data_IF_796133875559
#
_entry.id   IF_796133875559
#
_cell.length_a   1.000
_cell.length_b   1.000
_cell.length_c   1.000
_cell.angle_alpha   90.00
_cell.angle_beta   90.00
_cell.angle_gamma   90.00
#
_symmetry.space_group_name_H-M   'P 1'
#
loop_
_entity.id
_entity.type
_entity.pdbx_description
1 polymer ?
#
# COMPACT_ATOMS: atom_id res chain seq x y z
N UNK A 1 -31.52 16.05 5.57
CA UNK A 1 -33.28 15.22 5.39
C UNK A 1 -33.12 14.12 5.29
N UNK A 2 -34.00 13.40 5.94
CA UNK A 2 -34.11 11.77 5.71
C UNK A 2 -35.14 11.86 4.13
N UNK A 3 -35.27 11.27 3.24
CA UNK A 3 -35.89 10.86 2.18
C UNK A 3 -36.19 9.40 2.10
N UNK A 4 -37.29 9.12 2.90
CA UNK A 4 -37.72 7.39 2.60
C UNK A 4 -38.39 6.76 1.60
N UNK A 5 -38.20 6.24 0.75
CA UNK A 5 -38.47 5.79 -0.82
C UNK A 5 -39.78 4.46 0.47
N UNK A 6 -41.35 4.71 0.14
CA UNK A 6 -41.85 3.46 0.27
C UNK A 6 -42.06 3.01 -0.93
N UNK A 7 -41.92 1.35 -0.81
CA UNK A 7 -42.64 0.86 -2.06
C UNK A 7 -43.78 -0.07 -1.58
N UNK A 8 -44.74 -0.68 -1.82
CA UNK A 8 -46.18 -1.28 -1.70
C UNK A 8 -45.41 -2.63 -2.26
N UNK A 9 -45.28 -3.34 -2.02
CA UNK A 9 -45.73 -4.98 -2.11
C UNK A 9 -44.92 -6.01 -1.67
N UNK A 10 -45.22 -6.68 -0.22
CA UNK A 10 -45.38 -7.75 0.07
C UNK A 10 -43.92 -8.40 -0.05
N UNK A 11 -43.00 -8.12 1.09
CA UNK A 11 -41.92 -9.21 1.66
C UNK A 11 -40.86 -8.32 2.09
N UNK A 12 -40.44 -7.20 2.99
CA UNK A 12 -39.67 -6.37 3.81
C UNK A 12 -39.02 -6.97 4.35
N UNK A 13 -37.83 -7.79 4.03
CA UNK A 13 -36.65 -7.50 4.74
C UNK A 13 -36.00 -6.33 4.71
N UNK A 14 -36.05 -5.67 6.42
CA UNK A 14 -35.49 -4.21 6.47
C UNK A 14 -34.12 -4.64 6.59
N UNK A 15 -33.53 -4.24 5.45
CA UNK A 15 -31.73 -4.19 5.21
C UNK A 15 -31.86 -2.79 5.55
N UNK A 16 -31.73 -2.00 6.61
CA UNK A 16 -31.01 -0.70 7.11
C UNK A 16 -29.66 -0.45 6.49
N UNK A 17 -29.84 -0.39 5.44
CA UNK A 17 -28.59 0.72 4.71
C UNK A 17 -28.44 1.73 5.15
N UNK A 18 -27.79 1.32 6.41
CA UNK A 18 -26.37 2.49 6.98
C UNK A 18 -25.57 2.97 5.90
N UNK A 19 -25.89 4.33 5.08
CA UNK A 19 -24.52 4.77 4.44
C UNK A 19 -23.40 4.90 5.18
N UNK A 20 -23.01 3.89 5.61
CA UNK A 20 -21.66 3.80 6.66
C UNK A 20 -20.20 5.24 5.87
N UNK A 21 -20.11 6.06 7.07
CA UNK A 21 -19.58 7.29 6.46
C UNK A 21 -18.28 7.21 6.70
N UNK A 22 -17.33 7.05 6.02
CA UNK A 22 -15.86 7.22 6.70
C UNK A 22 -15.73 8.30 7.77
N UNK A 23 -14.78 7.81 8.60
CA UNK A 23 -14.86 8.70 9.37
C UNK A 23 -13.76 10.14 9.09
N UNK A 24 -14.14 11.23 9.30
CA UNK A 24 -13.62 12.16 8.47
C UNK A 24 -12.32 12.52 9.45
N UNK A 25 -11.01 12.90 9.16
CA UNK A 25 -9.90 12.69 9.93
C UNK A 25 -9.57 14.24 9.89
N UNK A 26 -8.60 14.81 10.57
CA UNK A 26 -8.38 16.26 10.73
C UNK A 26 -6.89 16.25 10.16
N UNK A 27 -6.62 17.45 9.65
CA UNK A 27 -5.20 17.74 9.17
C UNK A 27 -4.94 17.89 7.72
N UNK A 28 -3.84 18.42 7.31
CA UNK A 28 -3.13 18.43 5.69
C UNK A 28 -2.76 16.79 4.97
N UNK A 29 -3.28 16.26 4.38
CA UNK A 29 -2.20 14.88 4.02
C UNK A 29 -0.75 15.52 3.29
N UNK A 30 0.46 14.80 4.41
CA UNK A 30 1.73 15.50 3.38
C UNK A 30 2.16 14.52 2.79
N UNK A 31 2.40 13.31 2.89
CA UNK A 31 2.67 12.27 2.13
C UNK A 31 2.22 10.83 2.52
N UNK A 32 2.15 9.24 1.61
CA UNK A 32 2.18 8.41 1.85
C UNK A 32 3.35 7.15 2.19
N UNK A 33 3.20 6.47 3.10
CA UNK A 33 4.16 5.69 3.19
C UNK A 33 3.72 4.25 4.18
N UNK A 34 5.09 3.33 4.54
CA UNK A 34 4.79 2.40 5.51
C UNK A 34 6.20 2.68 6.71
N UNK A 35 4.79 2.91 8.02
CA UNK A 35 6.01 3.74 8.71
C UNK A 35 5.96 2.54 9.75
N UNK A 36 4.87 1.40 10.12
CA UNK A 36 5.15 0.62 10.98
C UNK A 36 5.70 -0.94 10.17
N UNK A 37 5.95 -0.85 9.15
CA UNK A 37 6.63 -2.48 8.34
C UNK A 37 5.49 -3.01 8.59
N UNK A 38 4.30 -3.02 8.30
CA UNK A 38 3.00 -3.89 8.36
C UNK A 38 2.68 -4.12 6.98
N UNK A 39 3.41 -3.52 5.63
CA UNK A 39 3.00 -3.40 4.13
C UNK A 39 1.52 -2.85 3.50
N UNK A 40 0.79 -2.26 4.67
CA UNK A 40 -0.58 -1.24 4.47
C UNK A 40 0.02 0.17 4.45
N UNK A 41 -0.77 0.92 3.71
CA UNK A 41 -0.72 2.14 3.37
C UNK A 41 -0.71 3.09 4.12
N UNK A 42 0.00 3.80 5.47
CA UNK A 42 -0.37 4.76 6.14
C UNK A 42 0.22 5.81 5.65
N UNK A 43 -0.28 7.06 6.44
CA UNK A 43 -0.46 8.25 6.08
C UNK A 43 0.36 9.18 7.30
N UNK A 44 1.17 9.87 7.02
CA UNK A 44 1.58 11.18 7.35
C UNK A 44 0.90 12.71 7.17
N UNK A 45 0.18 12.94 8.43
CA UNK A 45 -0.72 13.98 8.52
C UNK A 45 -0.05 15.21 9.17
N UNK A 46 -0.34 16.27 8.75
CA UNK A 46 -0.24 17.52 9.33
C UNK A 46 -1.19 18.68 10.02
N UNK A 47 -0.94 18.52 11.48
CA UNK A 47 -1.73 19.23 12.43
C UNK A 47 -1.47 20.02 13.14
N UNK A 48 -1.63 21.80 12.66
CA UNK A 48 -0.98 22.75 12.95
C UNK A 48 0.13 22.59 12.93
N UNK A 49 1.00 22.76 13.86
CA UNK A 49 2.53 23.19 14.12
C UNK A 49 3.23 21.57 13.72
N UNK A 50 2.46 20.57 13.99
CA UNK A 50 2.82 19.21 14.27
C UNK A 50 2.85 18.04 13.20
N UNK A 51 3.53 17.15 12.93
CA UNK A 51 2.98 16.07 11.71
C UNK A 51 2.88 15.08 12.76
N UNK A 52 1.94 14.30 12.47
CA UNK A 52 1.36 12.85 12.94
C UNK A 52 0.95 11.98 12.00
N UNK A 53 1.78 10.47 12.30
CA UNK A 53 1.69 9.59 11.69
C UNK A 53 0.68 9.29 11.80
N UNK A 54 -0.26 8.22 10.70
CA UNK A 54 -1.62 7.84 11.13
C UNK A 54 -1.28 6.41 10.59
N UNK A 55 -1.92 4.97 11.09
CA UNK A 55 -1.46 3.62 10.67
C UNK A 55 -2.74 3.36 10.63
N UNK A 56 -2.89 2.49 8.96
CA UNK A 56 -3.69 2.14 8.77
C UNK A 56 -3.91 0.40 9.48
N UNK A 57 -5.37 0.71 10.01
CA UNK A 57 -5.46 -1.02 10.47
C UNK A 57 -6.88 -1.04 9.87
N UNK A 58 -6.32 -2.99 9.57
CA UNK A 58 -7.16 -3.70 9.10
C UNK A 58 -7.52 -4.66 10.22
N UNK A 59 -7.91 -4.45 11.39
CA UNK A 59 -9.05 -5.30 12.49
C UNK A 59 -10.15 -4.28 12.37
N UNK A 60 -9.47 -2.80 12.26
CA UNK A 60 -10.56 -1.97 12.16
C UNK A 60 -11.53 -1.71 11.07
N UNK A 61 -11.08 -2.26 9.84
CA UNK A 61 -11.46 -2.21 8.16
C UNK A 61 -12.29 -3.22 8.32
N UNK A 62 -12.22 -4.60 9.59
CA UNK A 62 -12.98 -5.55 9.24
C UNK A 62 -14.26 -4.89 9.80
N UNK A 63 -14.05 -4.75 11.23
CA UNK A 63 -15.14 -4.61 12.16
C UNK A 63 -16.29 -2.94 11.61
N UNK A 64 -15.41 -2.06 10.91
CA UNK A 64 -16.38 -0.61 10.71
C UNK A 64 -16.37 -0.84 9.14
N UNK A 65 -15.85 -1.49 8.28
CA UNK A 65 -15.89 -1.43 6.43
C UNK A 65 -15.48 -0.17 6.11
N UNK A 66 -14.93 0.92 7.04
CA UNK A 66 -14.75 1.89 7.10
C UNK A 66 -13.17 2.92 6.98
N UNK A 67 -12.43 1.72 7.33
CA UNK A 67 -10.77 1.75 7.05
C UNK A 67 -10.73 3.15 8.34
N UNK A 68 -10.16 2.55 9.42
CA UNK A 68 -9.32 3.22 10.76
C UNK A 68 -8.19 3.68 10.30
N UNK A 69 -7.82 4.59 10.88
CA UNK A 69 -6.62 5.13 10.79
C UNK A 69 -6.07 4.95 12.11
N UNK A 70 -5.30 5.18 12.73
CA UNK A 70 -4.81 4.93 14.67
C UNK A 70 -3.41 6.18 14.61
N UNK A 71 -3.95 6.86 15.36
CA UNK A 71 -2.76 7.84 16.11
C UNK A 71 -1.72 7.27 16.47
N UNK A 72 -0.40 7.29 15.55
CA UNK A 72 0.41 6.78 16.21
C UNK A 72 1.53 8.16 16.58
N UNK A 73 2.95 7.89 16.17
CA UNK A 73 3.53 9.11 16.88
C UNK A 73 3.44 10.42 15.62
N UNK A 74 4.34 11.15 16.82
CA UNK A 74 3.41 13.26 16.55
C UNK A 74 4.32 13.29 16.71
N UNK A 75 5.19 14.73 15.84
CA UNK A 75 6.63 15.25 16.53
C UNK A 75 6.17 17.05 15.49
N UNK A 76 6.88 17.77 16.04
CA UNK A 76 6.66 18.99 16.13
C UNK A 76 7.57 19.85 15.54
N UNK A 77 6.94 20.06 14.19
CA UNK A 77 7.72 20.40 12.97
C UNK A 77 8.04 22.29 13.07
N UNK A 78 7.09 22.72 13.79
CA UNK A 78 7.27 24.50 14.26
C UNK A 78 6.80 25.37 12.92
N UNK A 79 5.78 24.76 11.94
CA UNK A 79 5.33 25.61 10.54
C UNK A 79 3.93 24.99 10.44
N UNK A 80 3.01 26.02 9.87
CA UNK A 80 1.48 25.34 9.88
C UNK A 80 1.56 24.77 8.72
N UNK A 81 1.87 24.76 7.67
CA UNK A 81 2.54 24.29 6.11
C UNK A 81 3.94 24.07 6.05
N UNK A 82 3.95 22.39 5.44
CA UNK A 82 5.36 21.82 5.45
C UNK A 82 4.87 21.25 4.08
N UNK A 83 6.25 20.85 3.48
CA UNK A 83 6.37 19.34 2.68
C UNK A 83 6.56 18.17 2.91
N UNK A 84 6.50 16.82 2.88
CA UNK A 84 6.90 15.98 3.05
C UNK A 84 7.40 15.20 1.93
N UNK A 85 9.01 15.10 1.82
CA UNK A 85 9.02 14.02 1.07
C UNK A 85 9.49 12.70 2.07
N UNK A 86 9.28 11.07 1.46
CA UNK A 86 9.80 9.98 2.50
C UNK A 86 11.04 9.61 1.65
N UNK A 87 11.68 8.75 2.70
CA UNK A 87 13.11 7.40 2.06
C UNK A 87 13.62 6.94 3.64
N UNK A 88 15.08 6.43 2.92
CA UNK A 88 15.22 5.85 4.55
C UNK A 88 16.83 6.88 4.05
N UNK A 89 16.99 7.51 5.13
CA UNK A 89 18.25 8.24 4.80
C UNK A 89 19.55 7.83 5.72
N UNK A 90 19.22 6.57 7.11
CA UNK A 90 20.59 6.02 7.71
C UNK A 90 20.74 4.74 7.67
N UNK A 91 19.69 4.23 6.11
CA UNK A 91 19.97 3.04 5.84
C UNK A 91 19.65 1.69 6.83
N UNK A 92 18.39 2.16 7.63
CA UNK A 92 18.10 1.25 8.61
C UNK A 92 17.02 0.30 8.05
N UNK A 93 16.42 0.59 7.12
CA UNK A 93 15.06 0.24 6.68
C UNK A 93 14.01 0.38 7.01
N UNK A 94 13.77 2.14 8.07
CA UNK A 94 12.91 2.37 8.07
C UNK A 94 12.47 3.66 7.64
N UNK A 95 11.35 4.14 7.22
CA UNK A 95 11.03 5.60 6.98
C UNK A 95 11.16 6.75 7.46
N UNK A 96 11.95 7.26 7.05
CA UNK A 96 12.29 8.91 7.33
C UNK A 96 11.65 10.00 7.13
N UNK A 97 11.60 10.98 7.52
CA UNK A 97 10.94 12.18 6.87
C UNK A 97 11.55 13.36 6.20
N UNK A 98 11.73 13.89 5.20
CA UNK A 98 12.53 15.02 4.78
C UNK A 98 11.56 15.96 4.62
N UNK A 99 11.95 17.40 5.47
CA UNK A 99 10.43 18.47 5.87
C UNK A 99 11.40 19.39 5.04
N UNK A 100 10.44 19.90 3.92
CA UNK A 100 10.35 21.49 3.55
C UNK A 100 9.60 23.02 4.03
N UNK A 101 10.49 23.58 5.09
CA UNK A 101 9.73 24.41 5.57
C UNK A 101 9.72 26.05 4.36
N UNK A 102 8.53 26.54 3.50
CA UNK A 102 9.07 27.62 2.83
C UNK A 102 8.51 28.60 4.22
N UNK A 103 9.77 29.74 4.17
CA UNK A 103 10.15 30.95 5.22
C UNK A 103 10.41 31.88 4.15
N UNK A 104 8.83 33.18 3.53
CA UNK A 104 9.13 33.63 2.71
C UNK A 104 9.63 33.46 1.37
N UNK A 105 10.93 33.48 0.91
CA UNK A 105 11.32 33.18 -0.25
C UNK A 105 12.67 32.16 -0.09
N UNK A 106 12.80 31.67 0.80
CA UNK A 106 13.40 30.55 1.21
C UNK A 106 13.03 29.43 1.51
N UNK A 107 13.09 28.20 1.79
CA UNK A 107 12.93 27.26 1.91
C UNK A 107 14.38 26.11 3.16
N UNK A 108 13.74 26.10 4.49
CA UNK A 108 14.68 25.15 4.97
C UNK A 108 13.81 23.75 5.46
N UNK A 109 14.99 23.36 4.89
CA UNK A 109 15.35 21.75 5.28
C UNK A 109 15.51 21.28 6.41
N UNK A 110 14.96 20.18 6.69
CA UNK A 110 15.75 19.07 7.87
C UNK A 110 15.17 17.32 7.36
N UNK A 111 15.94 16.85 7.45
CA UNK A 111 15.72 15.19 7.96
C UNK A 111 15.26 14.49 9.34
N UNK A 112 14.23 14.15 9.47
CA UNK A 112 13.64 13.49 10.69
C UNK A 112 13.74 11.92 10.33
N UNK A 113 14.73 11.39 11.41
CA UNK A 113 15.03 9.99 10.91
C UNK A 113 14.25 9.56 12.02
N UNK A 114 13.38 8.59 11.80
CA UNK A 114 13.35 7.36 12.64
C UNK A 114 13.90 6.84 13.84
N UNK A 115 13.70 6.43 14.72
CA UNK A 115 14.04 5.90 16.22
C UNK A 115 13.98 4.50 16.16
N UNK A 116 15.15 3.64 16.80
CA UNK A 116 14.85 1.74 16.47
C UNK A 116 13.11 1.72 16.91
N UNK A 117 12.66 2.17 17.68
CA UNK A 117 11.62 1.63 18.07
C UNK A 117 10.13 2.19 17.48
N UNK A 118 10.56 3.07 16.16
CA UNK A 118 9.56 3.99 15.60
C UNK A 118 8.30 4.77 16.20
N UNK A 119 8.53 5.12 17.46
CA UNK A 119 8.12 5.83 18.34
C UNK A 119 8.35 7.38 18.39
N UNK A 120 9.74 7.81 17.49
CA UNK A 120 9.69 9.23 17.79
C UNK A 120 10.62 9.66 16.99
N UNK A 121 11.23 10.56 16.09
CA UNK A 121 11.71 10.99 15.08
C UNK A 121 13.14 12.27 15.89
N UNK A 122 14.15 12.12 15.03
CA UNK A 122 15.67 13.13 15.48
C UNK A 122 15.41 13.90 14.54
N UNK A 123 15.38 15.40 14.67
CA UNK A 123 15.94 16.55 13.25
C UNK A 123 16.61 16.73 13.12
N UNK A 124 18.02 16.42 12.08
CA UNK A 124 18.43 16.83 11.24
C UNK A 124 18.45 18.35 10.37
N UNK A 125 19.22 19.62 10.88
CA UNK A 125 19.08 20.54 9.85
C UNK A 125 19.64 20.18 8.63
N UNK A 126 19.40 20.88 7.68
CA UNK A 126 19.85 21.19 6.59
C UNK A 126 20.55 22.77 5.86
N UNK A 127 20.84 22.69 4.47
CA UNK A 127 20.96 23.94 4.12
C UNK A 127 19.60 24.83 3.93
N UNK A 128 19.95 26.11 3.74
CA UNK A 128 18.51 26.91 2.94
C UNK A 128 18.53 26.59 1.42
N UNK A 129 17.91 26.24 1.34
CA UNK A 129 17.40 26.35 -0.31
C UNK A 129 16.28 27.45 -0.65
N UNK A 130 16.81 27.53 -2.41
CA UNK A 130 16.10 28.46 -3.02
C UNK A 130 14.27 27.58 -3.43
N UNK A 131 14.22 26.32 -3.61
CA UNK A 131 13.24 25.66 -3.76
C UNK A 131 12.96 24.52 -2.81
N UNK A 132 12.27 23.56 -2.53
CA UNK A 132 12.29 21.88 -2.10
C UNK A 132 13.55 21.11 -3.00
N UNK A 133 13.05 20.52 -1.55
CA UNK A 133 14.64 19.44 -1.27
C UNK A 133 14.17 18.07 -1.99
N UNK A 134 14.46 17.49 -2.93
CA UNK A 134 13.98 16.22 -3.13
C UNK A 134 14.76 14.89 -2.35
N UNK A 135 14.19 13.52 -1.95
CA UNK A 135 14.50 12.51 -1.78
C UNK A 135 15.30 11.86 -2.64
N UNK A 136 16.47 11.30 -3.34
CA UNK A 136 16.68 10.09 -3.97
C UNK A 136 17.77 9.58 -3.88
N UNK A 137 18.36 8.60 -3.94
CA UNK A 137 19.06 8.03 -4.12
C UNK A 137 20.58 8.16 -5.32
N UNK A 138 21.27 8.85 -5.12
CA UNK A 138 21.93 9.55 -6.53
C UNK A 138 23.17 8.68 -6.57
N UNK A 139 23.68 7.92 -5.45
CA UNK A 139 24.78 7.30 -6.03
C UNK A 139 24.77 5.43 -5.74
N UNK A 140 23.40 4.95 -5.39
CA UNK A 140 22.99 3.81 -5.88
C UNK A 140 23.70 3.04 -4.83
N UNK A 141 23.54 3.78 -3.80
CA UNK A 141 23.64 3.06 -2.30
C UNK A 141 22.49 2.32 -1.75
N UNK A 142 21.53 2.93 -1.99
CA UNK A 142 20.01 2.49 -1.52
C UNK A 142 19.60 3.44 -0.52
N UNK A 143 20.16 4.20 0.02
CA UNK A 143 19.67 5.37 0.83
C UNK A 143 19.22 6.09 0.06
N UNK A 144 18.46 7.14 0.67
CA UNK A 144 17.91 8.14 0.13
C UNK A 144 19.03 9.18 0.48
N UNK A 145 19.46 10.30 -0.51
CA UNK A 145 20.27 11.77 -1.30
C UNK A 145 19.13 12.41 -0.36
N UNK A 146 19.87 13.95 -0.66
CA UNK A 146 18.75 14.99 -0.60
C UNK A 146 19.46 15.81 -1.88
N UNK A 147 18.85 16.27 -2.52
CA UNK A 147 19.28 17.12 -3.79
C UNK A 147 18.10 18.55 -4.16
N UNK A 148 18.94 19.52 -4.65
CA UNK A 148 18.32 20.67 -4.40
C UNK A 148 18.74 21.88 -5.01
N UNK A 149 18.38 23.21 -4.81
CA UNK A 149 19.07 23.94 -5.57
C UNK A 149 19.61 25.80 -4.61
N UNK A 150 20.50 26.30 -4.28
CA UNK A 150 21.09 27.30 -3.38
C UNK A 150 20.85 28.47 -3.97
N UNK A 151 19.73 29.58 -3.54
CA UNK A 151 19.38 30.97 -3.54
C UNK A 151 20.34 31.38 -4.87
N UNK A 152 21.59 30.90 -5.24
CA UNK A 152 22.30 31.63 -6.62
C UNK A 152 22.53 30.57 -7.67
N UNK A 153 21.90 29.53 -7.74
CA UNK A 153 21.52 28.46 -8.85
C UNK A 153 22.45 27.58 -8.63
N UNK A 154 23.47 27.13 -7.51
CA UNK A 154 24.00 25.83 -8.01
C UNK A 154 23.91 24.95 -6.53
N UNK A 155 23.85 23.68 -7.47
CA UNK A 155 23.03 22.74 -6.84
C UNK A 155 23.85 22.55 -5.13
N UNK A 156 22.64 21.53 -4.57
CA UNK A 156 23.23 21.36 -3.55
C UNK A 156 22.62 19.57 -3.34
N UNK A 157 23.45 18.88 -3.51
CA UNK A 157 23.84 17.51 -3.09
C UNK A 157 23.97 16.95 -1.65
N UNK A 158 23.47 16.38 -1.00
CA UNK A 158 23.79 15.96 0.39
C UNK A 158 23.72 14.53 0.67
N UNK A 159 24.99 13.47 0.70
CA UNK A 159 24.72 12.16 1.14
C UNK A 159 24.21 11.92 3.16
N UNK A 160 23.99 10.77 3.44
CA UNK A 160 23.81 10.73 5.54
C UNK A 160 24.40 9.93 5.53
N UNK A 161 24.92 10.05 6.62
CA UNK A 161 25.74 9.14 7.54
C UNK A 161 24.74 8.21 8.04
N UNK A 162 25.01 7.15 9.03
CA UNK A 162 24.58 6.13 9.73
C UNK A 162 23.58 6.47 10.75
N UNK A 163 24.10 7.84 11.58
CA UNK A 163 23.22 8.23 12.10
C UNK A 163 22.19 8.90 12.02
N UNK A 164 21.61 9.40 10.33
CA UNK A 164 21.14 10.33 9.91
C UNK A 164 21.36 11.87 9.57
N UNK A 165 22.94 11.77 10.01
CA UNK A 165 23.25 13.52 10.24
C UNK A 165 23.84 12.98 8.46
N UNK A 166 23.80 14.41 7.95
CA UNK A 166 24.56 14.89 6.48
C UNK A 166 26.01 14.51 6.21
N UNK A 167 26.52 14.29 5.62
CA UNK A 167 27.62 13.31 5.61
C UNK A 167 28.83 14.06 4.49
N UNK A 168 28.20 13.59 3.86
CA UNK A 168 29.12 14.24 2.06
C UNK A 168 28.64 14.53 1.08
N UNK A 169 29.44 15.96 0.08
CA UNK A 169 28.45 16.57 -0.42
C UNK A 169 28.99 16.25 -2.31
N UNK A 170 28.09 15.69 -2.81
CA UNK A 170 27.71 14.75 -3.88
C UNK A 170 27.58 15.33 -4.87
N UNK A 171 27.75 16.62 -5.16
CA UNK A 171 27.69 17.44 -6.28
C UNK A 171 28.82 17.16 -7.14
N UNK A 172 30.13 16.37 -6.72
CA UNK A 172 30.94 15.69 -7.87
C UNK A 172 29.97 14.51 -8.67
N UNK A 173 29.22 14.11 -8.62
CA UNK A 173 28.52 13.27 -9.67
C UNK A 173 27.97 13.73 -10.70
N UNK A 174 28.15 15.10 -10.53
CA UNK A 174 27.53 16.28 -11.67
C UNK A 174 28.29 17.03 -12.27
N UNK A 175 29.37 16.41 -12.49
CA UNK A 175 30.43 17.91 -12.98
C UNK A 175 30.36 18.75 -14.10
N UNK A 176 29.45 18.50 -14.68
CA UNK A 176 28.56 19.12 -15.87
C UNK A 176 27.32 19.84 -15.51
N UNK A 177 27.35 20.28 -14.67
CA UNK A 177 25.97 20.77 -13.67
C UNK A 177 26.26 22.61 -14.17
N UNK A 178 25.09 22.90 -15.46
CA UNK A 178 25.08 24.13 -15.54
C UNK A 178 24.07 25.34 -14.49
N UNK A 179 24.27 26.35 -14.07
CA UNK A 179 23.74 27.07 -12.92
C UNK A 179 22.58 27.20 -13.27
N UNK A 180 21.28 26.56 -12.82
CA UNK A 180 19.72 27.24 -13.31
C UNK A 180 18.85 27.77 -12.16
N UNK A 181 18.39 28.83 -12.70
CA UNK A 181 17.42 29.67 -11.69
C UNK A 181 16.23 28.89 -12.09
N UNK A 182 15.76 27.64 -10.90
CA UNK A 182 14.27 27.15 -10.57
C UNK A 182 12.99 27.91 -10.67
N UNK A 183 12.32 27.66 -10.98
CA UNK A 183 10.88 28.62 -10.87
C UNK A 183 10.00 28.23 -9.69
N UNK A 184 10.03 28.63 -8.53
CA UNK A 184 8.85 28.35 -7.09
C UNK A 184 7.91 27.60 -7.64
N UNK A 185 7.90 26.02 -7.55
CA UNK A 185 6.42 25.51 -7.16
C UNK A 185 6.74 24.37 -8.55
N UNK A 186 7.43 24.40 -8.95
CA UNK A 186 7.65 23.94 -10.47
C UNK A 186 8.36 22.21 -9.76
N UNK A 187 8.18 20.98 -10.07
CA UNK A 187 8.86 20.43 -9.74
C UNK A 187 10.28 19.82 -10.86
N UNK A 188 11.35 19.98 -9.92
CA UNK A 188 12.47 19.31 -10.78
C UNK A 188 12.89 18.18 -11.34
N UNK A 189 11.77 17.41 -11.52
CA UNK A 189 12.03 15.73 -12.42
C UNK A 189 10.52 15.59 -12.63
N UNK A 190 10.73 15.85 -14.42
CA UNK A 190 9.97 15.71 -15.09
C UNK A 190 8.66 16.86 -15.25
N UNK A 191 8.26 17.22 -16.49
CA UNK A 191 7.97 17.75 -17.08
C UNK A 191 6.19 17.59 -16.77
N UNK A 192 5.58 17.89 -16.03
CA UNK A 192 3.94 18.25 -16.21
C UNK A 192 3.12 19.07 -17.23
N UNK A 193 3.35 18.83 -18.50
CA UNK A 193 2.29 19.50 -19.37
C UNK A 193 0.93 18.69 -19.48
N UNK A 194 0.06 18.25 -18.24
CA UNK A 194 -1.69 18.57 -18.42
C UNK A 194 -1.21 19.13 -17.18
N UNK A 195 -1.94 20.68 -17.16
CA UNK A 195 -2.78 21.76 -16.75
C UNK A 195 -4.06 21.04 -16.74
N UNK A 196 -4.32 20.05 -16.20
CA UNK A 196 -5.88 19.64 -15.80
C UNK A 196 -6.47 18.73 -14.71
N UNK A 197 -6.45 19.51 -13.56
CA UNK A 197 -7.39 19.32 -12.21
C UNK A 197 -8.47 19.36 -13.00
N UNK A 198 -9.07 18.00 -13.23
CA UNK A 198 -10.65 17.65 -13.15
C UNK A 198 -11.23 18.15 -11.48
N UNK A 199 -11.56 19.27 -11.40
CA UNK A 199 -12.62 19.24 -10.38
C UNK A 199 -13.65 18.40 -10.29
N UNK A 200 -13.99 17.51 -9.25
CA UNK A 200 -15.14 17.27 -9.44
C UNK A 200 -15.40 17.34 -8.06
N UNK A 201 -17.09 17.92 -8.10
CA UNK A 201 -17.29 18.88 -6.94
C UNK A 201 -18.68 17.78 -6.87
N UNK A 202 -18.58 16.64 -6.35
CA UNK A 202 -19.64 15.69 -6.03
C UNK A 202 -20.59 16.11 -5.28
N UNK A 203 -22.09 16.40 -5.06
CA UNK A 203 -23.40 16.83 -4.81
C UNK A 203 -23.53 17.10 -3.22
N UNK A 204 -22.68 15.74 -2.90
CA UNK A 204 -22.96 14.83 -1.49
C UNK A 204 -21.78 15.55 -0.51
N UNK A 205 -20.61 16.24 -0.65
CA UNK A 205 -19.54 17.02 -0.42
C UNK A 205 -20.12 18.33 0.12
N UNK A 206 -21.07 18.37 0.34
CA UNK A 206 -21.54 20.24 0.45
C UNK A 206 -20.57 21.06 2.12
N UNK A 207 -19.41 20.18 2.27
CA UNK A 207 -18.36 20.78 3.43
C UNK A 207 -17.21 21.90 3.34
N UNK A 208 -17.53 22.20 2.13
CA UNK A 208 -15.81 23.69 2.36
C UNK A 208 -15.46 23.57 0.38
N UNK A 209 -14.40 24.05 0.58
CA UNK A 209 -13.55 24.26 -0.56
C UNK A 209 -12.50 23.16 -0.61
N UNK A 210 -12.36 22.36 -1.64
CA UNK A 210 -11.35 21.23 -2.35
C UNK A 210 -10.28 21.92 -2.51
N UNK A 211 -9.07 21.10 -1.67
CA UNK A 211 -7.80 21.62 -1.72
C UNK A 211 -7.20 20.89 -2.46
N UNK A 212 -7.57 19.20 -2.52
CA UNK A 212 -6.73 18.33 -3.06
C UNK A 212 -7.09 16.94 -3.03
N UNK A 213 -7.39 16.11 -4.13
CA UNK A 213 -7.99 14.82 -4.41
C UNK A 213 -6.48 14.09 -4.92
N UNK A 214 -6.68 12.93 -4.27
CA UNK A 214 -5.35 11.82 -4.60
C UNK A 214 -6.61 10.84 -4.54
N UNK A 215 -5.77 9.65 -5.59
CA UNK A 215 -6.06 8.03 -5.40
C UNK A 215 -5.24 7.49 -4.11
N UNK A 216 -5.98 6.84 -3.71
CA UNK A 216 -5.39 5.76 -2.62
C UNK A 216 -6.61 4.58 -2.50
N UNK A 217 -5.78 3.14 -2.11
CA UNK A 217 -6.76 2.48 -1.74
C UNK A 217 -7.23 2.08 -0.33
N UNK A 218 -7.75 2.09 -0.05
CA UNK A 218 -8.29 2.40 1.57
C UNK A 218 -8.80 0.95 2.26
N UNK A 219 -9.10 0.15 1.31
CA UNK A 219 -9.35 -1.34 1.82
C UNK A 219 -8.28 -2.27 1.53
N UNK A 220 -7.57 -1.79 1.03
CA UNK A 220 -6.67 -2.95 0.38
C UNK A 220 -7.25 -3.55 -0.56
N UNK A 221 -8.07 -3.71 -1.44
CA UNK A 221 -9.07 -4.59 -2.25
C UNK A 221 -8.52 -4.07 -4.10
N UNK A 222 -7.28 -3.37 -3.66
CA UNK A 222 -7.25 -2.79 -5.64
C UNK A 222 -8.26 -2.32 -6.04
N UNK A 223 -9.30 -2.01 -5.31
CA UNK A 223 -10.04 -0.50 -5.55
C UNK A 223 -9.13 0.56 -5.47
N UNK A 224 -8.96 1.25 -6.52
CA UNK A 224 -8.78 2.62 -5.84
C UNK A 224 -9.79 3.73 -5.88
N UNK A 225 -9.96 4.18 -4.15
CA UNK A 225 -10.56 4.94 -3.62
C UNK A 225 -10.41 6.86 -3.83
N UNK A 226 -11.14 7.56 -4.11
CA UNK A 226 -10.61 8.96 -3.87
C UNK A 226 -10.16 9.54 -2.42
N UNK A 227 -8.92 9.61 -2.13
CA UNK A 227 -9.02 10.79 -1.14
C UNK A 227 -9.09 11.95 -1.34
N UNK A 228 -9.67 12.67 -1.01
CA UNK A 228 -10.12 13.75 -0.70
C UNK A 228 -10.06 14.78 0.06
N UNK A 229 -8.95 16.14 -0.30
CA UNK A 229 -8.58 17.15 1.35
C UNK A 229 -9.66 18.46 0.87
N UNK A 230 -10.19 19.07 2.29
CA UNK A 230 -10.89 19.93 1.74
C UNK A 230 -10.99 20.84 3.04
N UNK A 231 -11.27 22.60 2.99
CA UNK A 231 -11.11 23.09 3.99
C UNK A 231 -12.56 24.12 3.61
N UNK A 232 -13.21 23.39 5.11
CA UNK A 232 -14.46 24.31 5.79
C UNK A 232 -14.49 25.53 6.04
N UNK A 233 -15.77 26.10 5.66
CA UNK A 233 -15.88 27.23 5.85
C UNK A 233 -15.50 28.07 7.33
N UNK A 234 -15.84 27.21 8.26
CA UNK A 234 -15.14 27.36 9.57
C UNK A 234 -14.09 26.05 10.24
N UNK A 235 -13.35 26.66 10.37
CA UNK A 235 -12.37 25.06 11.08
C UNK A 235 -11.14 25.06 10.54
N UNK A 236 -10.14 23.77 10.50
CA UNK A 236 -9.36 23.50 9.82
C UNK A 236 -9.50 22.55 9.06
N UNK A 237 -8.60 22.64 7.92
CA UNK A 237 -8.36 21.21 6.96
C UNK A 237 -8.51 19.61 7.28
N UNK A 238 -9.03 19.15 6.79
CA UNK A 238 -10.18 18.22 7.04
C UNK A 238 -9.70 17.17 5.59
N UNK A 239 -9.59 15.79 5.61
CA UNK A 239 -9.47 14.56 4.70
C UNK A 239 -10.61 13.78 4.96
N UNK A 240 -11.19 13.35 4.00
CA UNK A 240 -12.27 11.98 3.71
C UNK A 240 -11.88 11.05 2.23
N UNK A 241 -12.80 10.49 2.71
CA UNK A 241 -12.35 8.79 1.62
C UNK A 241 -13.88 9.10 0.87
N UNK A 242 -13.86 8.88 -0.81
CA UNK A 242 -15.18 8.50 -1.45
C UNK A 242 -14.66 7.15 -1.95
N UNK A 243 -15.54 6.52 -1.03
CA UNK A 243 -15.25 4.86 -1.47
C UNK A 243 -15.52 4.86 -3.28
N UNK A 244 -14.99 4.23 -3.57
CA UNK A 244 -15.55 3.37 -4.63
C UNK A 244 -15.48 1.85 -5.06
N UNK A 245 -16.68 2.04 -4.49
CA UNK A 245 -18.26 1.01 -4.01
C UNK A 245 -18.07 -0.27 -5.61
N UNK A 246 -16.54 -1.20 -5.96
CA UNK A 246 -16.87 -2.03 -7.07
C UNK A 246 -17.73 -2.78 -7.20
N UNK A 247 -18.76 -2.94 -8.27
CA UNK A 247 -20.05 -3.60 -8.19
C UNK A 247 -19.77 -5.09 -9.17
N UNK A 248 -18.70 -5.24 -9.41
CA UNK A 248 -17.94 -6.39 -10.59
C UNK A 248 -17.00 -7.28 -9.90
N UNK A 249 -16.53 -7.95 -10.41
CA UNK A 249 -15.77 -9.58 -10.79
C UNK A 249 -14.51 -9.03 -11.07
N UNK A 250 -13.82 -7.52 -10.66
CA UNK A 250 -12.41 -7.23 -11.44
C UNK A 250 -11.21 -7.41 -10.59
N UNK A 251 -10.16 -8.10 -10.65
CA UNK A 251 -8.58 -8.65 -10.18
C UNK A 251 -8.12 -7.63 -10.00
N UNK A 252 -7.21 -7.60 -9.57
CA UNK A 252 -6.10 -7.04 -9.14
C UNK A 252 -4.89 -7.59 -8.98
N UNK A 253 -3.96 -6.87 -9.09
CA UNK A 253 -2.58 -7.01 -8.69
C UNK A 253 -1.49 -6.06 -8.07
N UNK A 254 -1.59 -6.38 -6.49
CA UNK A 254 -0.23 -5.68 -5.67
C UNK A 254 1.10 -6.16 -5.53
N UNK A 255 2.07 -5.06 -6.24
CA UNK A 255 3.31 -5.66 -6.50
C UNK A 255 4.28 -4.55 -5.44
N UNK A 256 4.85 -4.69 -4.58
CA UNK A 256 5.50 -3.93 -3.34
C UNK A 256 6.95 -4.48 -3.75
N UNK A 257 8.10 -3.54 -4.19
CA UNK A 257 9.61 -3.97 -3.98
C UNK A 257 10.04 -3.17 -3.03
N UNK A 258 10.76 -3.38 -1.77
CA UNK A 258 11.55 -2.56 -0.94
C UNK A 258 12.88 -2.78 -0.66
N UNK A 259 13.78 -2.29 -0.33
CA UNK A 259 15.20 -2.09 -0.47
C UNK A 259 15.49 -3.40 0.62
N UNK A 260 16.47 -3.78 0.41
CA UNK A 260 17.26 -5.00 1.13
C UNK A 260 18.51 -4.43 1.97
N UNK A 261 18.73 -3.34 2.03
CA UNK A 261 20.06 -2.68 2.60
C UNK A 261 20.43 -3.28 4.14
N UNK A 262 19.64 -3.54 4.34
CA UNK A 262 19.44 -4.15 5.94
C UNK A 262 19.79 -5.62 5.53
N UNK A 263 21.37 -5.82 5.73
CA UNK A 263 21.97 -6.83 5.75
C UNK A 263 22.03 -7.36 7.42
N UNK A 264 23.49 -7.69 7.80
CA UNK A 264 23.30 -8.18 9.00
C UNK A 264 23.51 -7.01 10.29
N UNK A 265 22.48 -5.89 9.83
CA UNK A 265 22.34 -5.11 11.40
C UNK A 265 21.17 -4.64 11.13
N UNK A 266 20.30 -5.20 10.69
CA UNK A 266 18.49 -5.27 11.28
C UNK A 266 19.19 -7.06 12.23
N UNK A 267 17.64 -7.05 13.34
CA UNK A 267 17.71 -8.24 13.81
C UNK A 267 17.22 -9.11 12.91
N UNK A 268 17.88 -9.91 12.59
CA UNK A 268 17.39 -11.42 11.40
C UNK A 268 16.30 -11.84 11.55
N UNK A 269 15.88 -12.11 12.99
CA UNK A 269 14.87 -12.19 13.23
C UNK A 269 13.27 -11.69 13.22
N UNK A 270 13.52 -10.53 13.04
CA UNK A 270 12.78 -9.64 13.09
C UNK A 270 11.54 -10.06 11.37
N UNK A 271 10.52 -9.69 11.18
CA UNK A 271 9.59 -9.50 10.14
C UNK A 271 9.94 -8.61 9.39
N UNK A 272 11.06 -7.68 10.00
CA UNK A 272 10.89 -5.94 9.66
C UNK A 272 12.14 -5.67 8.37
N UNK A 273 12.42 -6.75 8.36
CA UNK A 273 13.47 -6.72 7.04
C UNK A 273 13.14 -5.91 5.74
N UNK A 274 13.26 -4.51 4.73
CA UNK A 274 12.79 -4.04 4.43
C UNK A 274 11.09 -3.95 4.14
N UNK A 275 10.53 -3.59 5.08
CA UNK A 275 9.63 -3.61 5.35
C UNK A 275 8.78 -2.02 5.42
N UNK A 276 9.53 -1.07 5.17
CA UNK A 276 8.85 0.80 5.71
C UNK A 276 9.30 1.04 4.24
N UNK A 277 10.40 0.89 3.14
CA UNK A 277 10.71 1.48 2.11
C UNK A 277 10.87 1.23 0.73
N UNK A 278 10.37 1.73 0.32
CA UNK A 278 9.77 1.39 -1.72
C UNK A 278 11.18 1.66 -2.08
N UNK A 279 11.63 0.46 -2.47
CA UNK A 279 12.73 0.87 -3.75
C UNK A 279 12.46 1.58 -4.89
N UNK A 280 12.85 3.18 -4.79
CA UNK A 280 12.70 4.01 -6.09
C UNK A 280 13.23 3.38 -7.22
N UNK A 281 12.73 3.53 -8.45
CA UNK A 281 13.31 2.90 -9.66
C UNK A 281 12.86 1.38 -9.85
N UNK A 282 12.34 0.32 -9.11
CA UNK A 282 12.00 -0.92 -9.06
C UNK A 282 10.98 -1.06 -9.85
N UNK A 283 10.87 -2.04 -10.63
CA UNK A 283 9.70 -2.31 -11.66
C UNK A 283 9.26 -3.54 -11.78
N UNK A 284 8.11 -3.89 -12.05
CA UNK A 284 7.39 -5.01 -12.15
C UNK A 284 6.21 -4.69 -13.70
N UNK A 285 6.55 -5.86 -13.97
CA UNK A 285 6.00 -6.92 -15.32
C UNK A 285 5.26 -7.91 -15.21
N UNK A 286 3.68 -7.99 -15.85
CA UNK A 286 3.60 -9.09 -15.67
C UNK A 286 3.22 -9.39 -17.55
N UNK A 287 2.77 -10.69 -17.54
CA UNK A 287 2.49 -11.62 -18.80
C UNK A 287 0.97 -12.38 -18.32
N UNK A 288 -0.33 -12.13 -19.18
CA UNK A 288 -1.12 -13.26 -18.62
C UNK A 288 -1.84 -13.27 -20.02
N UNK A 289 -2.39 -14.30 -20.33
CA UNK A 289 -3.76 -14.80 -21.27
C UNK A 289 -4.81 -14.78 -20.85
N UNK A 290 -5.81 -13.60 -21.91
CA UNK A 290 -7.26 -13.65 -21.46
C UNK A 290 -7.77 -14.55 -22.32
N UNK A 291 -9.13 -14.50 -21.60
CA UNK A 291 -10.11 -15.27 -22.03
C UNK A 291 -10.69 -15.34 -23.37
N UNK A 292 -10.09 -14.33 -24.41
CA UNK A 292 -10.45 -14.75 -25.75
C UNK A 292 -8.78 -15.12 -26.58
N UNK A 293 -8.00 -15.39 -25.72
CA UNK A 293 -7.12 -16.11 -26.88
C UNK A 293 -5.82 -15.36 -26.78
N UNK A 294 -6.22 -14.12 -26.51
CA UNK A 294 -5.09 -12.85 -26.06
C UNK A 294 -4.01 -13.20 -25.17
N UNK A 295 -2.77 -12.06 -25.55
CA UNK A 295 -1.90 -11.41 -24.30
C UNK A 295 -1.90 -10.59 -23.63
N UNK A 296 -2.21 -10.97 -22.57
CA UNK A 296 -2.34 -9.21 -21.57
C UNK A 296 -1.17 -8.69 -20.54
N UNK A 297 -0.60 -7.80 -21.54
CA UNK A 297 1.68 -7.37 -20.96
C UNK A 297 1.05 -5.78 -19.87
N UNK A 298 1.46 -5.79 -19.10
CA UNK A 298 1.53 -4.22 -18.51
C UNK A 298 2.87 -4.19 -18.13
N UNK A 299 3.84 -3.03 -17.83
CA UNK A 299 4.88 -2.99 -16.99
C UNK A 299 4.28 -1.64 -15.94
N UNK A 300 4.96 -1.47 -14.32
CA UNK A 300 4.84 -0.31 -13.90
C UNK A 300 6.30 -0.03 -13.41
N UNK A 301 6.57 1.07 -12.42
CA UNK A 301 7.56 1.13 -11.50
C UNK A 301 7.36 1.68 -10.20
N UNK A 302 7.78 1.61 -9.03
CA UNK A 302 7.71 2.10 -7.79
C UNK A 302 8.91 3.59 -8.36
N UNK A 303 7.87 4.48 -8.11
CA UNK A 303 8.57 6.00 -8.34
C UNK A 303 9.01 6.72 -7.04
N UNK A 304 10.19 7.28 -7.15
CA UNK A 304 10.57 8.12 -6.14
C UNK A 304 9.48 9.13 -6.33
N UNK A 305 9.26 9.51 -4.24
CA UNK A 305 7.78 10.03 -4.36
C UNK A 305 8.79 11.67 -3.93
N UNK A 306 9.14 12.61 -4.50
CA UNK A 306 10.29 13.55 -4.58
C UNK A 306 9.88 15.03 -4.63
N UNK A 307 8.52 14.90 -4.85
CA UNK A 307 8.00 16.48 -5.63
C UNK A 307 6.75 17.02 -4.32
N UNK A 308 6.65 18.39 -5.09
CA UNK A 308 5.40 19.21 -3.82
C UNK A 308 4.13 18.35 -3.94
N UNK A 309 4.28 17.41 -2.86
CA UNK A 309 3.05 17.53 -2.31
C UNK A 309 2.36 15.59 -2.89
N UNK A 310 3.65 14.82 -3.65
CA UNK A 310 3.62 13.84 -4.19
C UNK A 310 2.87 12.69 -3.50
N UNK A 311 1.67 12.61 -3.94
CA UNK A 311 1.22 11.42 -2.92
C UNK A 311 0.90 9.81 -3.44
N UNK A 312 2.29 9.62 -3.94
CA UNK A 312 2.29 8.63 -4.55
C UNK A 312 2.27 7.08 -3.58
N UNK A 313 1.41 6.21 -4.21
CA UNK A 313 1.53 4.71 -3.20
C UNK A 313 3.18 4.25 -3.23
N UNK A 314 3.42 3.57 -2.12
CA UNK A 314 4.59 3.12 -1.87
C UNK A 314 4.67 1.46 -2.96
N UNK A 315 3.48 0.93 -3.79
CA UNK A 315 3.28 0.15 -4.52
C UNK A 315 3.08 0.49 -6.10
N UNK A 316 2.99 -0.80 -6.90
CA UNK A 316 2.64 -0.73 -8.44
C UNK A 316 1.43 -1.62 -8.05
N UNK A 317 0.31 -1.04 -8.27
CA UNK A 317 -0.81 -1.62 -8.78
C UNK A 317 -1.42 -2.02 -10.40
N UNK A 318 -1.61 -3.35 -10.23
CA UNK A 318 -1.99 -3.50 -11.52
C UNK A 318 -3.36 -4.16 -11.82
N UNK A 319 -4.41 -3.53 -12.81
CA UNK A 319 -5.69 -3.80 -12.46
C UNK A 319 -5.87 -5.01 -13.79
N UNK A 320 -5.93 -5.98 -13.54
CA UNK A 320 -6.46 -7.58 -14.66
C UNK A 320 -7.54 -7.88 -15.07
N UNK A 321 -8.46 -6.91 -15.12
CA UNK A 321 -9.32 -6.92 -15.98
C UNK A 321 -10.71 -8.11 -14.95
N UNK A 322 -11.94 -8.90 -15.69
CA UNK A 322 -12.54 -9.98 -15.32
C UNK A 322 -11.89 -11.06 -15.40
N UNK A 323 -12.13 -12.26 -14.66
CA UNK A 323 -11.83 -13.49 -14.21
C UNK A 323 -10.56 -13.98 -14.93
N UNK A 324 -9.08 -13.32 -14.87
CA UNK A 324 -8.03 -14.13 -14.88
C UNK A 324 -7.85 -15.62 -14.10
N UNK A 325 -7.51 -16.95 -14.54
CA UNK A 325 -7.31 -17.72 -13.51
C UNK A 325 -5.85 -17.57 -12.94
N UNK A 326 -5.06 -17.02 -13.42
CA UNK A 326 -3.93 -16.96 -12.70
C UNK A 326 -3.08 -15.79 -13.92
N UNK A 327 -2.04 -14.62 -13.09
CA UNK A 327 -0.97 -14.76 -13.96
C UNK A 327 0.16 -15.18 -14.38
N UNK A 328 0.31 -15.19 -15.48
CA UNK A 328 1.65 -16.10 -16.02
C UNK A 328 2.43 -16.04 -15.63
N UNK A 329 3.10 -14.72 -15.93
CA UNK A 329 4.70 -14.18 -15.42
C UNK A 329 4.42 -13.11 -15.29
N UNK A 330 5.07 -13.29 -13.56
CA UNK A 330 5.10 -11.74 -13.45
C UNK A 330 6.73 -11.40 -13.03
N UNK A 331 7.62 -10.30 -13.40
CA UNK A 331 9.09 -10.22 -13.73
C UNK A 331 9.10 -9.17 -13.00
N UNK A 332 9.61 -9.06 -11.65
CA UNK A 332 10.24 -7.56 -11.03
C UNK A 332 11.94 -7.50 -11.12
N UNK A 333 11.95 -6.40 -11.90
CA UNK A 333 13.79 -5.85 -11.85
C UNK A 333 13.55 -5.26 -10.55
N UNK A 334 15.05 -5.10 -10.02
CA UNK A 334 15.50 -4.15 -9.05
C UNK A 334 16.22 -3.42 -9.52
N UNK A 335 16.76 -2.13 -8.87
CA UNK A 335 17.82 -1.33 -9.47
C UNK A 335 19.63 -1.91 -9.05
N UNK A 336 20.30 -1.77 -9.92
CA UNK A 336 21.73 -2.19 -9.78
C UNK A 336 22.31 -1.38 -8.77
N UNK A 337 23.12 -1.99 -8.32
CA UNK A 337 24.17 -1.18 -7.05
C UNK A 337 25.44 -0.64 -7.79
N UNK A 338 26.10 0.37 -8.13
CA UNK A 338 27.00 1.08 -8.15
C UNK A 338 28.31 0.37 -8.50
N UNK A 339 28.78 -1.13 -8.03
CA UNK A 339 29.59 -1.82 -7.95
C UNK A 339 29.56 -3.39 -8.72
N UNK A 340 27.78 -3.58 -8.94
CA UNK A 340 27.64 -4.70 -9.80
C UNK A 340 26.38 -4.37 -10.70
N UNK A 341 27.46 -4.86 -11.39
CA UNK A 341 26.00 -4.54 -12.75
C UNK A 341 25.34 -5.79 -13.71
N UNK A 342 25.39 -7.31 -12.43
CA UNK A 342 24.90 -7.91 -12.68
C UNK A 342 23.20 -7.70 -12.44
N UNK A 343 22.73 -8.45 -14.11
CA UNK A 343 20.95 -7.92 -13.94
C UNK A 343 20.31 -8.70 -12.70
N UNK A 344 19.79 -7.72 -12.21
CA UNK A 344 18.88 -8.05 -11.00
C UNK A 344 17.19 -8.18 -11.17
N UNK A 345 16.82 -9.84 -11.29
CA UNK A 345 15.66 -10.25 -11.90
C UNK A 345 15.06 -10.76 -10.83
N UNK A 346 13.71 -11.13 -10.63
CA UNK A 346 12.91 -11.96 -10.43
C UNK A 346 11.69 -12.40 -10.98
N UNK A 347 12.09 -13.73 -11.39
CA UNK A 347 10.39 -14.47 -12.26
C UNK A 347 9.56 -15.46 -11.20
N UNK A 348 8.07 -14.87 -11.09
CA UNK A 348 7.30 -15.84 -10.58
C UNK A 348 6.33 -15.81 -11.51
N UNK A 349 5.56 -17.41 -11.68
CA UNK A 349 4.71 -17.99 -11.89
C UNK A 349 4.10 -18.43 -11.50
N UNK A 350 2.26 -18.41 -12.51
CA UNK A 350 1.35 -18.78 -11.57
C UNK A 350 0.84 -17.96 -10.76
N UNK A 351 0.54 -16.73 -10.16
CA UNK A 351 0.54 -15.51 -9.31
C UNK A 351 -1.09 -15.60 -9.73
N UNK A 352 -1.60 -16.04 -8.20
CA UNK A 352 -3.04 -15.83 -7.99
C UNK A 352 -3.53 -14.10 -7.73
N UNK A 353 -4.66 -14.02 -8.80
CA UNK A 353 -4.99 -12.93 -8.83
C UNK A 353 -5.60 -12.22 -7.43
N UNK A 354 -5.75 -11.00 -7.46
CA UNK A 354 -6.48 -10.49 -5.89
C UNK A 354 -5.28 -10.86 -4.71
N UNK A 355 -3.96 -10.56 -4.87
CA UNK A 355 -3.22 -11.26 -4.14
C UNK A 355 -2.48 -9.28 -4.06
N UNK A 356 -1.55 -9.10 -3.14
CA UNK A 356 -0.40 -8.58 -2.80
C UNK A 356 0.85 -9.56 -2.53
N UNK A 357 1.61 -8.89 -3.34
CA UNK A 357 3.58 -9.74 -3.87
C UNK A 357 4.25 -8.46 -3.18
N UNK A 358 4.90 -8.73 -2.14
CA UNK A 358 5.96 -8.02 -1.53
C UNK A 358 7.10 -8.64 -1.63
N UNK A 359 8.20 -8.33 -2.32
CA UNK A 359 9.65 -8.44 -2.70
C UNK A 359 10.76 -7.89 -2.08
N UNK A 360 11.82 -8.53 -1.82
CA UNK A 360 13.06 -8.32 -0.86
C UNK A 360 14.05 -8.83 -1.78
N UNK A 361 14.75 -7.61 -2.81
CA UNK A 361 15.67 -8.51 -3.61
C UNK A 361 16.78 -8.93 -2.63
N UNK A 362 17.89 -10.01 -2.81
CA UNK A 362 19.05 -10.22 -2.09
C UNK A 362 20.54 -9.44 -2.03
N UNK A 363 20.96 -8.98 -1.29
CA UNK A 363 21.99 -8.15 -1.11
C UNK A 363 23.31 -9.16 -1.69
N UNK A 364 23.76 -9.85 -1.52
CA UNK A 364 24.76 -11.13 -2.35
C UNK A 364 24.00 -11.81 -3.07
N UNK A 365 23.02 -11.68 -3.87
CA UNK A 365 22.85 -12.72 -5.08
C UNK A 365 22.21 -13.94 -4.66
N UNK A 366 22.12 -14.48 -3.42
CA UNK A 366 21.84 -15.89 -3.16
C UNK A 366 20.46 -16.39 -3.60
N UNK A 367 19.33 -15.38 -2.49
CA UNK A 367 18.09 -15.38 -2.70
C UNK A 367 17.08 -14.26 -2.36
N UNK A 368 16.15 -14.25 -3.36
CA UNK A 368 15.14 -13.09 -3.08
C UNK A 368 13.83 -13.71 -2.28
N UNK A 369 13.28 -12.53 -1.21
CA UNK A 369 12.43 -12.97 -0.54
C UNK A 369 11.42 -12.95 -1.04
N UNK A 370 10.14 -13.56 -1.56
CA UNK A 370 8.73 -13.13 -1.52
C UNK A 370 7.85 -13.52 -1.30
N UNK A 371 6.88 -12.57 -0.40
CA UNK A 371 5.77 -12.86 0.37
C UNK A 371 4.44 -12.50 -0.56
N UNK A 372 3.93 -13.71 -1.21
CA UNK A 372 1.95 -13.30 -1.07
C UNK A 372 1.12 -13.10 -0.26
N UNK A 373 0.57 -12.41 -0.18
CA UNK A 373 -0.27 -11.81 0.77
C UNK A 373 -2.17 -12.49 0.12
N UNK A 374 -2.84 -13.29 0.35
CA UNK A 374 -3.76 -13.27 -0.42
C UNK A 374 -5.37 -12.38 0.53
N UNK A 375 -5.77 -12.10 0.01
CA UNK A 375 -7.41 -11.03 0.62
C UNK A 375 -8.21 -12.22 1.10
N UNK A 376 -8.46 -12.27 1.74
CA UNK A 376 -9.45 -13.84 2.15
C UNK A 376 -10.63 -12.92 1.65
N UNK A 377 -11.49 -13.43 0.55
CA UNK A 377 -12.95 -13.36 0.50
C UNK A 377 -13.69 -13.53 1.90
N UNK A 378 -14.60 -12.47 2.25
CA UNK A 378 -15.28 -12.49 3.12
C UNK A 378 -16.46 -13.39 2.76
N UNK A 379 -16.61 -14.01 1.68
CA UNK A 379 -17.80 -14.94 1.85
C UNK A 379 -17.26 -16.39 1.98
N UNK A 380 -15.68 -16.52 2.60
CA UNK A 380 -15.14 -17.95 2.42
C UNK A 380 -15.75 -18.55 4.28
N UNK A 381 -16.07 -17.62 4.90
CA UNK A 381 -17.03 -18.64 6.08
C UNK A 381 -18.59 -19.28 5.97
N UNK A 382 -18.93 -18.32 5.06
CA UNK A 382 -20.09 -18.55 4.67
C UNK A 382 -20.21 -19.85 3.50
N UNK A 383 -19.12 -19.80 2.90
CA UNK A 383 -18.88 -21.42 1.74
C UNK A 383 -18.71 -22.19 2.49
N UNK A 384 -17.52 -22.24 3.16
CA UNK A 384 -17.21 -23.16 4.22
C UNK A 384 -18.29 -23.81 5.18
N UNK A 385 -19.42 -22.73 5.61
CA UNK A 385 -20.27 -23.37 6.35
C UNK A 385 -21.03 -24.05 5.58
N UNK A 386 -21.65 -23.67 4.11
CA UNK A 386 -22.26 -24.79 3.58
C UNK A 386 -21.27 -26.01 2.70
N UNK A 387 -20.11 -25.61 2.44
CA UNK A 387 -19.68 -26.95 2.23
C UNK A 387 -19.62 -28.06 3.68
N UNK A 388 -19.69 -27.66 4.47
CA UNK A 388 -19.81 -28.47 6.02
C UNK A 388 -20.97 -28.67 6.23
N UNK A 389 -22.12 -28.19 5.63
CA UNK A 389 -23.54 -28.52 5.78
C UNK A 389 -23.21 -29.73 4.70
N UNK A 390 -22.98 -29.38 3.81
CA UNK A 390 -23.05 -30.72 2.21
C UNK A 390 -22.28 -31.92 2.94
N UNK A 391 -21.44 -31.58 2.98
CA UNK A 391 -20.89 -32.98 3.70
C UNK A 391 -20.84 -33.32 4.81
N UNK A 392 -21.77 -33.37 5.83
CA UNK A 392 -22.73 -33.60 6.97
C UNK A 392 -23.98 -34.21 6.53
N UNK A 393 -24.58 -33.48 5.86
CA UNK A 393 -25.92 -33.95 5.09
C UNK A 393 -25.26 -35.60 3.95
N UNK A 394 -24.35 -35.98 3.12
CA UNK A 394 -23.79 -36.55 2.31
C UNK A 394 -23.70 -37.67 3.51
N UNK A 395 -22.68 -37.59 4.79
CA UNK A 395 -22.46 -38.68 5.71
C UNK A 395 -23.68 -38.84 6.48
N UNK A 396 -24.50 -37.92 6.66
CA UNK A 396 -26.14 -38.86 6.97
C UNK A 396 -27.02 -39.57 6.05
N UNK A 397 -27.12 -39.36 5.10
CA UNK A 397 -27.00 -40.60 3.90
C UNK A 397 -26.57 -41.51 3.88
N UNK A 398 -25.14 -41.48 3.78
CA UNK A 398 -24.26 -42.56 4.37
C UNK A 398 -24.59 -43.37 5.02
N UNK A 399 -24.44 -43.08 6.45
CA UNK A 399 -24.59 -43.60 7.86
C UNK A 399 -25.63 -44.75 7.78
N UNK A 400 -27.44 -43.51 6.93
CA UNK A 400 -28.62 -44.16 6.66
C UNK A 400 -28.59 -45.24 5.91
N UNK A 401 -27.90 -45.17 4.65
CA UNK A 401 -27.74 -46.24 3.85
C UNK A 401 -27.17 -47.38 4.53
N UNK A 402 -25.60 -47.27 5.06
CA UNK A 402 -25.11 -48.28 6.01
C UNK A 402 -26.05 -49.14 6.76
N UNK A 403 -26.81 -47.92 7.51
CA UNK A 403 -27.52 -49.08 8.58
C UNK A 403 -28.73 -50.06 7.92
N UNK A 404 -29.12 -49.51 7.04
CA UNK A 404 -30.07 -50.03 5.67
C UNK A 404 -29.66 -51.20 5.79
N UNK A 405 -28.57 -51.17 4.82
CA UNK A 405 -27.70 -52.37 4.68
C UNK A 405 -27.62 -53.76 6.19
N UNK A 406 -27.02 -53.06 6.73
CA UNK A 406 -26.90 -53.97 8.27
C UNK A 406 -27.52 -54.22 8.90
N UNK A 407 -29.41 -54.02 8.54
CA UNK A 407 -30.28 -54.30 8.87
C UNK A 407 -30.78 -55.63 8.06
N UNK A 408 -30.51 -55.16 6.85
CA UNK A 408 -30.86 -56.28 6.04
C UNK A 408 -30.12 -57.64 5.81
N UNK A 409 -28.58 -57.65 5.76
CA UNK A 409 -27.50 -58.43 6.25
C UNK A 409 -28.16 -59.13 7.68
N UNK A 410 -28.53 -58.82 8.49
CA UNK A 410 -29.36 -59.25 10.41
C UNK A 410 -30.19 -60.16 9.97
N UNK A 411 -31.08 -59.76 8.77
CA UNK A 411 -32.35 -60.64 8.21
C UNK A 411 -32.34 -61.83 7.59
N UNK A 412 -31.22 -62.10 6.75
CA UNK A 412 -30.59 -62.65 6.18
C UNK A 412 -29.50 -63.36 6.85
N UNK A 413 -28.87 -63.52 7.59
CA UNK A 413 -28.38 -64.32 8.60
C UNK A 413 -29.16 -64.96 9.42
N UNK A 414 -30.40 -64.79 10.24
CA UNK A 414 -31.24 -65.15 11.06
C UNK A 414 -32.41 -66.17 9.89
N UNK A 415 -32.67 -65.94 8.34
CA UNK A 415 -33.12 -66.78 7.80
C UNK A 415 -32.04 -67.97 7.54
N UNK A 416 -30.55 -67.60 6.97
CA UNK A 416 -29.72 -68.94 7.27
C UNK A 416 -29.74 -69.59 8.31
N UNK A 417 -29.76 -68.96 9.57
CA UNK A 417 -29.46 -70.16 10.54
C UNK A 417 -30.39 -70.87 11.28
N UNK A 418 -32.26 -70.76 10.64
CA UNK A 418 -33.19 -71.24 10.38
C UNK A 418 -32.65 -72.73 9.74
N UNK A 419 -31.88 -71.92 8.31
CA UNK A 419 -32.66 -73.19 7.09
C UNK A 419 -31.47 -74.16 8.04
N UNK A 420 -30.55 -73.76 8.42
CA UNK A 420 -29.30 -75.22 9.22
C UNK A 420 -29.76 -75.72 10.10
N UNK A 421 -31.07 -75.45 10.91
CA UNK A 421 -31.88 -76.15 11.67
C UNK A 421 -32.98 -77.41 11.05
N UNK A 422 -33.15 -76.89 10.02
CA UNK A 422 -33.79 -78.07 9.51
C UNK A 422 -33.69 -79.17 8.60
N UNK A 423 -32.05 -78.98 7.65
CA UNK A 423 -31.33 -79.91 7.77
C UNK A 423 -30.29 -80.75 8.27
N UNK A 424 -30.92 -80.49 9.77
CA UNK A 424 -30.51 -81.62 10.70
C UNK A 424 -31.03 -82.26 11.42
N UNK A 425 -32.09 -82.57 11.37
CA UNK A 425 -33.19 -83.67 11.34
C UNK A 425 -33.46 -84.39 10.42
#
# INVERSE_FOLDING_TARGET
LRTIFFSSSSSISFFLFIVKKVPVQFGRVCAFGDFNGDSNTDILVQRGTNLTVLLQDNELLNVLEEGVFKNSTTFRVGSETVECSLGDFNGDTKLDVLVSMKKRKEYHHSVWISTATRDSFVEHKLAVLSSQALAIDVDGNGWHDVLGFYPNGSMYCMTFSRDGSPAFDCNYLFPGFIRVEPYPGVPHLFADFTGLVFSFQPKEVALGEIKMASFFDLKEDGSLDILTEYKPYEGDTKFSFIPCDDKGDVTFLKVQVFTNICGKRCDPTSKELGSGVSWSGACASFSMSDGWGGSLKSASCQLPATTHRALAPPYVLFGLGRSPNFVDELTIGAPRYADNLAVRQHTLKQIVPNSRIVVIPPEDGTHWVTRLYVTPSQLILQSLAVIALVCAMLLIVVAFLHYREKKEDRVERQQQSHRFHFDAM
#
